data_IF_694842599240
#
_entry.id   IF_694842599240
#
_cell.length_a   1.000
_cell.length_b   1.000
_cell.length_c   1.000
_cell.angle_alpha   90.00
_cell.angle_beta   90.00
_cell.angle_gamma   90.00
#
_symmetry.space_group_name_H-M   'P 1'
#
loop_
_entity.id
_entity.type
_entity.pdbx_description
1 polymer ?
#
# COMPACT_ATOMS: atom_id res chain seq x y z
N UNK A 1 23.54 24.79 18.00
CA UNK A 1 21.98 24.88 18.29
C UNK A 1 21.19 24.61 17.36
N UNK A 2 21.51 25.57 16.40
CA UNK A 2 20.53 25.12 15.39
C UNK A 2 20.23 23.82 14.17
N UNK A 3 22.14 23.44 13.93
CA UNK A 3 22.48 22.51 13.20
C UNK A 3 21.82 20.79 13.94
N UNK A 4 21.60 21.01 15.20
CA UNK A 4 21.51 20.08 16.21
C UNK A 4 19.91 19.92 15.62
N UNK A 5 19.16 20.92 15.72
CA UNK A 5 17.98 20.73 15.52
C UNK A 5 17.37 20.61 14.21
N UNK A 6 18.16 20.95 13.63
CA UNK A 6 18.07 20.86 11.85
C UNK A 6 18.70 19.08 11.64
N UNK A 7 19.05 18.73 12.24
CA UNK A 7 19.97 17.40 11.87
C UNK A 7 19.24 16.29 12.88
N UNK A 8 18.29 16.63 14.03
CA UNK A 8 16.87 16.16 14.46
C UNK A 8 16.00 15.72 13.67
N UNK A 9 15.73 17.25 13.26
CA UNK A 9 14.68 17.01 12.27
C UNK A 9 14.61 15.68 10.97
N UNK A 10 15.51 16.26 10.61
CA UNK A 10 15.84 15.16 9.24
C UNK A 10 15.65 13.70 10.06
N UNK A 11 16.53 13.68 11.04
CA UNK A 11 16.26 12.20 11.71
C UNK A 11 15.20 11.58 11.48
N UNK A 12 14.74 12.32 12.27
CA UNK A 12 12.90 12.08 12.59
C UNK A 12 11.74 11.79 11.21
N UNK A 13 12.38 12.69 10.22
CA UNK A 13 11.86 12.80 8.94
C UNK A 13 12.07 11.31 7.83
N UNK A 14 13.35 10.91 7.79
CA UNK A 14 13.66 9.95 7.47
C UNK A 14 13.15 8.67 8.22
N UNK A 15 13.04 8.33 9.84
CA UNK A 15 12.37 7.28 10.17
C UNK A 15 11.03 7.21 10.28
N UNK A 16 10.52 8.16 10.09
CA UNK A 16 9.03 8.56 9.86
C UNK A 16 8.40 7.82 8.09
N UNK A 17 9.50 8.45 7.15
CA UNK A 17 9.35 7.97 5.91
C UNK A 17 9.91 6.50 5.56
N UNK A 18 10.79 5.69 6.66
CA UNK A 18 11.04 4.35 6.88
C UNK A 18 10.19 3.20 7.17
N UNK A 19 9.63 3.99 8.13
CA UNK A 19 7.91 3.43 9.00
C UNK A 19 7.23 3.33 7.61
N UNK A 20 6.96 3.96 6.97
CA UNK A 20 5.98 4.53 5.85
C UNK A 20 6.36 3.33 4.99
N UNK A 21 7.40 3.07 4.14
CA UNK A 21 7.94 2.18 3.69
C UNK A 21 7.57 0.72 3.89
N UNK A 22 8.16 0.29 5.24
CA UNK A 22 8.00 -0.73 5.67
C UNK A 22 5.92 -1.37 5.46
N UNK A 23 5.33 -0.27 6.03
CA UNK A 23 3.96 -0.86 5.87
C UNK A 23 3.22 -0.65 4.31
N UNK A 24 4.13 -0.31 3.47
CA UNK A 24 3.90 -0.45 2.08
C UNK A 24 4.45 -1.77 1.59
N UNK A 25 5.41 -1.88 2.10
CA UNK A 25 5.64 -3.87 1.70
C UNK A 25 5.04 -4.51 2.04
N UNK A 26 4.17 -4.78 3.79
CA UNK A 26 3.69 -5.53 4.06
C UNK A 26 2.26 -5.44 3.25
N UNK A 27 1.74 -4.44 2.53
CA UNK A 27 1.08 -4.20 1.75
C UNK A 27 0.97 -5.37 0.50
N UNK A 28 2.35 -4.93 0.07
CA UNK A 28 2.42 -5.76 -1.47
C UNK A 28 2.41 -7.18 -0.99
N UNK A 29 2.64 -7.42 0.08
CA UNK A 29 2.61 -8.86 0.28
C UNK A 29 1.22 -9.34 0.32
N UNK A 30 -0.01 -8.82 0.19
CA UNK A 30 -1.14 -8.98 -0.05
C UNK A 30 -0.87 -9.68 -1.65
N UNK A 31 -0.76 -9.57 -2.64
CA UNK A 31 -0.88 -9.88 -3.91
C UNK A 31 0.11 -11.52 -3.60
N UNK A 32 -0.68 -12.33 -4.44
CA UNK A 32 0.36 -13.27 -5.04
C UNK A 32 0.83 -13.18 -6.26
N UNK A 33 2.32 -13.41 -6.86
CA UNK A 33 2.58 -13.08 -8.26
C UNK A 33 2.07 -14.36 -9.32
N UNK A 34 2.13 -15.61 -8.40
CA UNK A 34 1.82 -16.67 -9.01
C UNK A 34 0.87 -17.79 -8.64
N UNK A 35 0.16 -17.96 -9.47
CA UNK A 35 -1.18 -18.61 -9.79
C UNK A 35 -0.97 -20.00 -9.82
N UNK A 36 -1.77 -21.14 -9.72
CA UNK A 36 -1.77 -22.10 -10.32
C UNK A 36 -3.02 -22.57 -10.50
N UNK A 37 -2.86 -23.28 -11.73
CA UNK A 37 -4.39 -23.14 -13.02
C UNK A 37 -4.69 -24.30 -12.51
N UNK A 38 -5.87 -25.08 -13.02
CA UNK A 38 -6.03 -26.58 -12.80
C UNK A 38 -5.56 -27.47 -13.61
N UNK A 39 -4.99 -27.22 -14.72
CA UNK A 39 -4.36 -28.04 -15.15
C UNK A 39 -2.82 -28.27 -14.76
N UNK A 40 -2.71 -27.60 -13.42
CA UNK A 40 -1.64 -27.85 -12.51
C UNK A 40 -0.19 -26.76 -13.10
N UNK A 41 -0.13 -25.99 -14.39
CA UNK A 41 0.67 -24.99 -14.43
C UNK A 41 0.68 -23.34 -13.61
N UNK A 42 1.31 -23.15 -13.27
CA UNK A 42 2.27 -21.86 -12.54
C UNK A 42 2.62 -21.14 -13.59
N UNK A 43 0.96 -20.03 -13.37
CA UNK A 43 1.56 -19.09 -14.17
C UNK A 43 1.89 -17.60 -13.40
N UNK A 44 2.04 -16.89 -13.68
CA UNK A 44 1.96 -15.51 -13.25
C UNK A 44 0.71 -14.57 -13.44
N UNK A 45 0.09 -14.76 -12.15
CA UNK A 45 -1.48 -13.68 -11.63
C UNK A 45 -1.65 -13.01 -13.02
N UNK A 46 -1.08 -11.99 -13.86
CA UNK A 46 -1.21 -11.03 -14.40
C UNK A 46 -1.76 -11.78 -16.00
N UNK A 47 -1.57 -13.03 -16.13
CA UNK A 47 -1.88 -13.50 -16.98
C UNK A 47 -3.35 -14.30 -17.05
N UNK A 48 -3.76 -14.78 -15.55
CA UNK A 48 -5.16 -15.40 -15.25
C UNK A 48 -6.23 -14.49 -15.98
N UNK A 49 -7.32 -14.76 -15.95
CA UNK A 49 -8.31 -15.08 -16.98
C UNK A 49 -10.03 -14.85 -15.99
N UNK A 50 -10.81 -14.05 -16.13
CA UNK A 50 -11.95 -14.41 -15.74
C UNK A 50 -12.42 -15.79 -16.20
N UNK A 51 -13.27 -16.15 -15.39
CA UNK A 51 -13.36 -18.02 -15.14
C UNK A 51 -12.48 -18.63 -15.22
N UNK A 52 -11.26 -18.53 -15.19
CA UNK A 52 -10.07 -19.90 -14.96
C UNK A 52 -10.34 -19.95 -13.60
N UNK A 53 -10.08 -21.50 -13.72
CA UNK A 53 -10.38 -22.21 -12.21
C UNK A 53 -8.74 -22.39 -11.87
N UNK A 54 -8.54 -22.10 -10.73
CA UNK A 54 -7.44 -21.80 -10.11
C UNK A 54 -7.43 -22.82 -8.82
N UNK A 55 -5.76 -23.15 -8.60
CA UNK A 55 -6.21 -24.36 -7.38
C UNK A 55 -5.10 -23.40 -6.80
N UNK A 56 -5.42 -23.33 -4.99
CA UNK A 56 -5.38 -23.01 -3.37
C UNK A 56 -4.42 -23.85 -2.86
N UNK A 57 -3.93 -24.22 -2.80
CA UNK A 57 -3.39 -25.10 -0.95
C UNK A 57 -3.00 -24.64 -0.14
N UNK A 58 -3.52 -25.75 1.33
CA UNK A 58 -2.85 -25.11 2.09
C UNK A 58 -1.65 -24.11 2.59
N UNK A 59 -1.72 -23.06 3.66
CA UNK A 59 -0.64 -21.90 3.16
C UNK A 59 -0.36 -21.14 2.36
N UNK A 60 -0.96 -21.00 0.82
CA UNK A 60 -0.92 -19.73 -0.26
C UNK A 60 -2.34 -19.28 0.11
N UNK A 61 -1.41 -17.86 -0.68
CA UNK A 61 -2.46 -17.01 -0.88
C UNK A 61 -3.36 -16.90 -1.81
N UNK A 62 -5.10 -16.54 -1.80
CA UNK A 62 -5.50 -16.69 -2.65
C UNK A 62 -5.44 -15.41 -3.65
N UNK A 63 -5.03 -16.01 -4.78
CA UNK A 63 -4.84 -14.81 -5.88
C UNK A 63 -5.52 -13.71 -6.36
N UNK A 64 -6.76 -14.50 -6.73
CA UNK A 64 -7.79 -13.56 -7.20
C UNK A 64 -9.18 -13.67 -6.37
N UNK A 65 -9.84 -12.37 -6.52
CA UNK A 65 -11.12 -12.68 -6.40
C UNK A 65 -12.21 -14.21 -6.77
N UNK A 66 -12.82 -15.00 -6.40
CA UNK A 66 -13.67 -15.61 -7.27
C UNK A 66 -14.59 -16.72 -5.90
N UNK A 67 -15.10 -17.58 -6.47
CA UNK A 67 -16.02 -18.51 -6.13
C UNK A 67 -15.76 -19.60 -5.84
N UNK A 68 -15.90 -20.25 -4.83
CA UNK A 68 -15.29 -22.11 -4.47
C UNK A 68 -15.83 -22.67 -5.15
N UNK A 69 -15.10 -23.52 -6.22
CA UNK A 69 -16.24 -24.54 -6.82
C UNK A 69 -15.90 -25.90 -6.48
N UNK A 70 -14.91 -26.37 -5.64
CA UNK A 70 -14.39 -27.70 -5.41
C UNK A 70 -13.89 -26.99 -3.60
N UNK A 71 -14.20 -28.04 -2.76
CA UNK A 71 -13.49 -27.93 -1.53
C UNK A 71 -13.95 -26.79 -0.33
N UNK A 72 -13.69 -27.64 0.73
CA UNK A 72 -14.17 -26.50 2.43
C UNK A 72 -12.82 -26.16 2.71
N UNK A 73 -12.65 -25.19 3.30
CA UNK A 73 -11.95 -24.79 4.42
C UNK A 73 -11.69 -23.74 5.22
N UNK A 74 -10.82 -23.20 6.12
CA UNK A 74 -10.31 -22.17 6.71
C UNK A 74 -10.14 -21.43 5.97
N UNK A 75 -10.33 -19.94 5.84
CA UNK A 75 -9.64 -18.74 5.72
C UNK A 75 -8.97 -17.67 6.53
N UNK A 76 -7.84 -17.42 6.22
CA UNK A 76 -7.31 -16.44 7.84
C UNK A 76 -7.45 -15.07 6.52
N UNK A 77 -8.71 -14.19 7.20
CA UNK A 77 -8.49 -12.54 7.04
C UNK A 77 -8.22 -11.73 7.26
N UNK A 78 -7.50 -11.68 8.78
CA UNK A 78 -6.93 -10.86 9.39
C UNK A 78 -5.96 -9.66 8.35
N UNK A 79 -5.43 -9.84 7.41
CA UNK A 79 -4.29 -9.01 6.36
C UNK A 79 -5.14 -7.56 5.68
N UNK A 80 -6.66 -8.26 5.75
CA UNK A 80 -7.90 -7.63 5.00
C UNK A 80 -9.11 -6.97 5.77
N UNK A 81 -9.14 -7.94 6.78
CA UNK A 81 -10.46 -7.03 7.46
C UNK A 81 -9.72 -6.70 8.93
N UNK A 82 -8.84 -7.45 9.42
CA UNK A 82 -8.22 -6.82 11.01
C UNK A 82 -8.68 -7.94 11.82
N UNK A 83 -9.80 -8.86 11.49
CA UNK A 83 -10.44 -9.89 12.37
C UNK A 83 -9.51 -11.21 12.41
N UNK A 84 -8.63 -11.59 13.44
CA UNK A 84 -8.19 -12.74 13.88
C UNK A 84 -8.87 -14.18 14.07
N UNK A 85 -9.90 -14.09 14.03
CA UNK A 85 -11.20 -15.30 13.50
C UNK A 85 -10.86 -16.08 12.11
N UNK A 86 -10.52 -17.09 11.74
CA UNK A 86 -10.71 -17.87 11.06
C UNK A 86 -12.08 -17.89 9.65
N UNK A 87 -12.16 -17.60 8.95
CA UNK A 87 -13.61 -17.63 8.10
C UNK A 87 -14.07 -18.88 7.34
N UNK A 88 -14.57 -19.74 8.18
CA UNK A 88 -14.94 -21.10 7.59
C UNK A 88 -15.39 -20.82 6.30
N UNK A 89 -15.15 -21.82 5.03
CA UNK A 89 -15.47 -21.53 3.58
C UNK A 89 -16.28 -22.70 2.59
N UNK A 90 -17.05 -22.80 2.17
CA UNK A 90 -17.37 -24.24 1.88
C UNK A 90 -17.93 -23.86 0.02
N UNK A 91 -17.76 -24.62 -1.11
CA UNK A 91 -18.35 -24.74 -2.60
C UNK A 91 -19.37 -23.85 -2.42
N UNK A 92 -19.26 -23.08 -2.80
CA UNK A 92 -20.37 -21.79 -3.52
C UNK A 92 -20.13 -20.42 -2.51
N UNK A 93 -18.94 -20.73 -1.69
CA UNK A 93 -18.74 -19.16 -1.32
C UNK A 93 -17.85 -18.50 -2.07
N UNK A 94 -18.33 -16.88 -1.91
CA UNK A 94 -17.01 -16.10 -2.32
C UNK A 94 -15.75 -15.70 -1.54
N UNK A 95 -14.39 -15.75 -2.12
CA UNK A 95 -13.30 -15.34 -1.78
C UNK A 95 -12.49 -14.51 -2.36
N UNK A 96 -12.16 -13.75 -1.39
CA UNK A 96 -11.07 -12.07 -1.93
C UNK A 96 -9.96 -12.67 -1.34
N UNK A 97 -9.15 -12.28 -2.56
CA UNK A 97 -7.83 -11.94 -2.67
C UNK A 97 -6.86 -11.68 -1.87
N UNK A 98 -5.73 -12.08 -1.29
CA UNK A 98 -4.76 -11.79 -0.33
C UNK A 98 -5.51 -12.36 0.75
N UNK A 99 -6.44 -12.99 1.21
CA UNK A 99 -6.78 -13.98 2.32
C UNK A 99 -5.86 -15.61 1.97
N UNK A 100 -5.66 -15.91 3.28
CA UNK A 100 -4.70 -17.09 3.49
C UNK A 100 -5.72 -17.94 3.49
N UNK A 101 -5.24 -19.11 2.71
CA UNK A 101 -5.87 -20.49 2.90
C UNK A 101 -5.17 -21.62 4.09
N UNK A 102 -6.15 -22.04 4.97
CA UNK A 102 -5.41 -22.41 6.22
C UNK A 102 -5.57 -24.27 6.23
N UNK A 103 -6.61 -24.71 5.55
CA UNK A 103 -6.61 -26.37 5.74
C UNK A 103 -6.27 -27.13 4.32
N UNK A 104 -7.24 -26.97 3.85
CA UNK A 104 -7.72 -27.56 2.77
C UNK A 104 -7.55 -27.10 1.29
N UNK A 105 -7.16 -27.88 0.27
CA UNK A 105 -7.19 -27.41 -1.40
C UNK A 105 -8.60 -26.83 -1.58
N UNK A 106 -8.72 -25.84 -2.21
CA UNK A 106 -9.46 -24.97 -2.89
C UNK A 106 -9.42 -25.25 -4.41
N UNK A 107 -10.46 -25.18 -4.98
CA UNK A 107 -10.64 -24.80 -6.41
C UNK A 107 -11.61 -23.69 -6.52
N UNK A 108 -11.33 -22.36 -7.11
CA UNK A 108 -11.72 -21.47 -6.97
C UNK A 108 -11.84 -21.14 -8.43
N UNK A 109 -13.15 -20.32 -8.84
CA UNK A 109 -13.29 -20.20 -10.14
C UNK A 109 -12.95 -18.57 -10.42
N UNK A 110 -12.10 -17.71 -11.12
CA UNK A 110 -11.61 -16.67 -10.94
C UNK A 110 -12.85 -15.52 -11.11
N UNK A 111 -13.69 -14.64 -10.49
CA UNK A 111 -14.35 -13.98 -10.52
C UNK A 111 -13.82 -12.59 -11.00
N UNK A 112 -12.53 -11.99 -10.83
CA UNK A 112 -11.63 -10.62 -10.93
C UNK A 112 -10.21 -11.28 -11.58
N UNK A 113 -10.19 -10.00 -12.46
CA UNK A 113 -8.36 -10.16 -12.89
C UNK A 113 -7.65 -9.50 -11.99
N UNK A 114 -5.97 -9.72 -12.40
CA UNK A 114 -5.00 -8.91 -11.14
C UNK A 114 -5.40 -7.72 -11.27
N UNK A 115 -5.69 -7.05 -12.25
CA UNK A 115 -6.25 -5.31 -11.85
C UNK A 115 -7.48 -4.97 -11.34
N UNK A 116 -8.74 -5.90 -11.05
CA UNK A 116 -9.74 -5.42 -10.38
C UNK A 116 -9.68 -6.06 -9.00
N UNK A 117 -8.88 -7.30 -9.01
CA UNK A 117 -9.05 -7.82 -7.65
C UNK A 117 -9.06 -6.91 -6.43
N UNK A 118 -9.85 -7.45 -5.25
CA UNK A 118 -9.91 -6.80 -3.87
C UNK A 118 -8.27 -6.17 -3.47
N UNK A 119 -7.37 -7.33 -3.64
CA UNK A 119 -5.77 -6.71 -2.84
C UNK A 119 -5.21 -5.75 -3.91
N UNK A 120 -5.80 -5.70 -5.18
CA UNK A 120 -5.43 -4.50 -6.14
C UNK A 120 -5.75 -3.25 -5.81
N UNK A 121 -7.24 -3.43 -5.35
CA UNK A 121 -7.91 -2.06 -5.29
C UNK A 121 -7.40 -1.74 -4.10
N UNK A 122 -7.20 -2.37 -2.51
CA UNK A 122 -6.52 -1.91 -1.77
C UNK A 122 -5.36 -1.13 -1.35
N UNK A 123 -4.61 -1.63 -2.74
CA UNK A 123 -2.29 -1.30 -2.86
C UNK A 123 -3.07 0.17 -3.86
N UNK A 124 -3.74 0.09 -4.39
CA UNK A 124 -3.86 1.43 -5.33
C UNK A 124 -4.70 2.96 -4.25
N UNK A 125 -5.96 2.35 -3.83
CA UNK A 125 -6.30 3.10 -2.50
C UNK A 125 -4.88 3.74 -1.84
N UNK A 126 -3.86 2.92 -1.76
CA UNK A 126 -2.93 3.45 -0.97
C UNK A 126 -1.77 4.02 -1.28
N UNK A 127 -1.62 3.37 -2.18
CA UNK A 127 -0.66 4.66 -2.98
C UNK A 127 -0.99 5.77 -3.72
N UNK A 128 -2.40 5.64 -3.74
CA UNK A 128 -2.89 7.70 -3.82
C UNK A 128 -3.33 8.21 -3.22
N UNK A 129 -3.53 7.87 -1.82
CA UNK A 129 -3.66 8.10 -0.39
C UNK A 129 -2.06 9.34 -0.08
N UNK A 130 -1.10 8.24 -0.55
CA UNK A 130 0.10 8.92 -0.09
C UNK A 130 0.76 10.07 -1.42
N UNK A 131 0.19 9.98 -2.36
CA UNK A 131 0.47 11.00 -3.47
C UNK A 131 -0.16 12.48 -3.25
N UNK A 132 -1.24 12.43 -2.31
CA UNK A 132 -2.24 13.54 -1.76
C UNK A 132 -1.11 14.21 -0.69
N UNK A 133 -0.92 13.55 -0.14
CA UNK A 133 0.31 13.90 1.62
C UNK A 133 1.41 14.46 0.91
N UNK A 134 2.07 13.72 -0.30
CA UNK A 134 3.59 14.06 -1.13
C UNK A 134 3.51 15.62 -1.70
N UNK A 135 2.29 15.53 -2.33
CA UNK A 135 2.00 17.26 -2.90
C UNK A 135 1.66 17.87 -1.97
N UNK A 136 1.30 18.27 -1.17
CA UNK A 136 0.87 18.92 0.19
C UNK A 136 2.71 19.41 0.27
N UNK A 137 3.31 18.86 0.74
CA UNK A 137 4.36 18.53 1.23
C UNK A 137 5.93 19.56 0.54
N UNK A 138 5.13 19.14 -0.79
CA UNK A 138 6.26 20.00 -1.98
C UNK A 138 5.68 20.99 -2.06
N UNK A 139 4.44 21.11 -1.87
CA UNK A 139 3.64 22.81 -2.32
C UNK A 139 4.49 23.71 -1.02
N UNK A 140 4.39 22.90 0.51
CA UNK A 140 4.86 24.19 1.52
C UNK A 140 6.57 24.39 1.77
N UNK A 141 7.12 23.04 0.82
CA UNK A 141 8.59 23.31 0.85
C UNK A 141 9.23 24.65 -0.23
N UNK A 142 8.50 24.14 -1.74
CA UNK A 142 8.42 25.46 -2.42
C UNK A 142 8.20 26.59 -2.31
N UNK A 143 7.25 26.70 -1.13
CA UNK A 143 6.79 27.81 -1.05
C UNK A 143 8.02 28.37 0.22
N UNK A 144 8.31 28.02 0.72
CA UNK A 144 9.21 28.20 1.98
C UNK A 144 10.45 29.09 1.27
N UNK A 145 10.75 28.20 0.33
CA UNK A 145 12.24 28.11 -0.48
C UNK A 145 12.49 29.51 -0.70
N UNK A 146 11.00 30.00 -1.30
CA UNK A 146 10.80 31.38 -1.97
C UNK A 146 10.30 32.57 -1.01
N UNK A 147 9.81 32.42 0.08
CA UNK A 147 9.13 33.09 0.87
C UNK A 147 10.31 33.48 2.44
N UNK A 148 10.78 32.93 2.83
CA UNK A 148 12.04 32.87 3.32
C UNK A 148 12.78 33.79 3.08
N UNK A 149 13.75 33.36 1.61
CA UNK A 149 14.44 34.79 1.50
C UNK A 149 14.17 36.30 1.08
N UNK A 150 12.51 36.38 0.90
CA UNK A 150 12.23 37.53 0.54
C UNK A 150 11.94 38.03 2.05
N UNK A 151 11.92 37.66 2.64
CA UNK A 151 11.59 37.70 4.53
C UNK A 151 12.25 38.60 4.61
N UNK A 152 13.32 38.00 4.56
CA UNK A 152 14.94 37.96 5.15
C UNK A 152 15.54 39.03 4.89
N UNK A 153 15.23 39.13 2.84
CA UNK A 153 15.86 40.45 2.70
C UNK A 153 14.91 41.84 3.05
N UNK A 154 13.96 41.78 3.15
CA UNK A 154 13.20 42.68 3.74
C UNK A 154 13.54 43.34 4.89
N UNK A 155 13.78 42.29 5.56
CA UNK A 155 14.24 42.57 7.05
C UNK A 155 15.37 43.35 7.30
N UNK A 156 16.30 43.07 6.55
CA UNK A 156 17.32 43.63 6.55
C UNK A 156 17.46 44.45 5.63
N UNK A 157 16.69 45.09 4.63
CA UNK A 157 16.07 46.45 4.30
C UNK A 157 16.01 47.23 5.19
N UNK A 158 14.79 47.25 5.82
CA UNK A 158 14.10 47.88 7.29
C UNK A 158 15.58 47.83 8.22
N UNK A 159 16.30 47.18 8.39
CA UNK A 159 17.29 47.02 9.40
C UNK A 159 18.13 48.79 8.85
N UNK A 160 18.79 48.25 7.60
CA UNK A 160 19.93 49.05 6.76
C UNK A 160 19.05 49.95 6.30
N UNK A 161 18.54 50.50 6.04
CA UNK A 161 17.77 51.91 5.68
C UNK A 161 17.85 53.12 6.78
N UNK A 162 16.83 52.71 7.64
CA UNK A 162 17.36 53.95 9.19
C UNK A 162 18.62 54.13 9.24
N UNK A 163 19.56 52.81 9.83
CA UNK A 163 21.17 53.33 9.46
C UNK A 163 21.57 54.26 9.08
N UNK A 164 21.45 53.72 7.57
CA UNK A 164 22.14 54.38 6.83
C UNK A 164 21.72 56.39 6.70
N UNK A 165 20.35 56.65 6.91
CA UNK A 165 19.65 57.71 7.01
C UNK A 165 20.05 58.69 8.32
N UNK A 166 20.78 57.92 9.48
CA UNK A 166 21.25 58.61 10.65
C UNK A 166 20.22 58.69 11.76
N UNK A 167 18.87 57.78 11.41
CA UNK A 167 17.94 57.74 12.89
C UNK A 167 18.29 56.98 13.30
#
# INVERSE_FOLDING_TARGET
LVMLLFSLGEYLSDQAVDNSKKAITQLMDLRSDKTRLKNGELVSTKKVKLNDIIIVNPGEKIPLDGIIINGASHLDTKNLTGESKPLSVKKGDTVLSGTINIESILEINSTSTYKTSTASKIIDIMEHADEKKAKTEKFITKFSKIYTPIVVLCAFLLFLIPTLLGY
#
